data_IF_587866982150
#
_entry.id   IF_587866982150
#
_cell.length_a   1.000
_cell.length_b   1.000
_cell.length_c   1.000
_cell.angle_alpha   90.00
_cell.angle_beta   90.00
_cell.angle_gamma   90.00
#
_symmetry.space_group_name_H-M   'P 1'
#
loop_
_entity.id
_entity.type
_entity.pdbx_description
1 polymer ?
#
# COMPACT_ATOMS: atom_id res chain seq x y z
N UNK A 1 -14.37 7.60 -14.16
CA UNK A 1 -13.59 7.14 -13.03
C UNK A 1 -13.22 6.39 -13.27
N UNK A 2 -11.66 6.60 -13.34
CA UNK A 2 -10.84 5.57 -13.73
C UNK A 2 -9.92 4.39 -11.84
N UNK A 3 -10.28 3.32 -12.00
CA UNK A 3 -10.26 2.28 -11.30
C UNK A 3 -8.48 1.54 -11.44
N UNK A 4 -7.95 2.04 -10.38
CA UNK A 4 -7.05 1.21 -10.43
C UNK A 4 -6.53 -0.14 -9.49
N UNK A 5 -5.67 -1.10 -9.62
CA UNK A 5 -5.21 -2.13 -8.28
C UNK A 5 -3.56 -1.54 -8.51
N UNK A 6 -3.26 -1.62 -7.55
CA UNK A 6 -1.73 -1.72 -6.86
C UNK A 6 -1.46 -2.51 -5.93
N UNK A 7 -0.23 -2.93 -5.89
CA UNK A 7 0.40 -3.69 -4.66
C UNK A 7 0.97 -2.51 -4.41
N UNK A 8 1.19 -2.08 -3.52
CA UNK A 8 2.46 -1.45 -2.76
C UNK A 8 3.40 -2.21 -1.83
N UNK A 9 4.35 -2.15 -1.76
CA UNK A 9 5.46 -2.84 -0.81
C UNK A 9 6.47 -1.47 -0.14
N UNK A 10 6.06 -1.42 1.23
CA UNK A 10 6.68 -0.46 1.84
C UNK A 10 8.00 -1.59 2.27
N UNK A 11 9.25 -1.17 2.63
CA UNK A 11 10.18 -1.90 3.74
C UNK A 11 10.91 -0.65 4.37
N UNK A 12 11.47 -1.26 5.38
CA UNK A 12 11.75 -0.19 6.72
C UNK A 12 11.74 -0.73 8.59
N UNK A 13 11.51 0.12 9.02
CA UNK A 13 10.88 -0.27 10.36
C UNK A 13 9.38 0.20 10.41
N UNK A 14 8.97 -1.04 9.98
CA UNK A 14 7.23 -0.99 10.04
C UNK A 14 6.11 -1.82 11.08
N UNK A 15 6.57 -1.54 12.08
CA UNK A 15 5.39 -2.23 13.26
C UNK A 15 4.20 -2.79 12.60
N UNK A 16 4.28 -3.74 12.66
CA UNK A 16 2.93 -4.66 11.69
C UNK A 16 1.87 -3.85 12.50
N UNK A 17 1.38 -3.59 14.02
CA UNK A 17 0.21 -3.39 14.53
C UNK A 17 -0.69 -2.04 14.17
N UNK A 18 0.57 -0.81 14.36
CA UNK A 18 0.67 0.51 14.10
C UNK A 18 0.68 1.12 12.81
N UNK A 19 1.41 -0.01 11.71
CA UNK A 19 1.40 0.04 10.26
C UNK A 19 -0.01 -0.09 9.74
N UNK A 20 -0.57 -1.45 10.21
CA UNK A 20 -1.79 -2.35 9.73
C UNK A 20 -3.15 -1.13 9.86
N UNK A 21 -3.07 -0.65 11.52
CA UNK A 21 -4.11 -0.07 11.58
C UNK A 21 -4.27 1.42 10.86
N UNK A 22 -3.09 1.87 10.98
CA UNK A 22 -2.67 3.30 9.95
C UNK A 22 -3.09 3.33 8.35
N UNK A 23 -2.74 1.97 8.46
CA UNK A 23 -3.11 1.48 6.99
C UNK A 23 -4.90 1.47 6.31
N UNK A 24 -5.31 0.63 7.39
CA UNK A 24 -7.12 0.60 7.45
C UNK A 24 -7.43 1.74 7.34
N UNK A 25 -7.17 2.55 8.30
CA UNK A 25 -7.91 4.28 8.53
C UNK A 25 -7.67 4.98 7.81
N UNK A 26 -6.50 4.90 6.93
CA UNK A 26 -6.87 6.03 5.33
C UNK A 26 -7.36 5.63 4.36
N UNK A 27 -7.29 3.82 4.48
CA UNK A 27 -8.19 3.31 3.50
C UNK A 27 -10.01 3.24 3.58
N UNK A 28 -10.12 3.48 4.80
CA UNK A 28 -11.61 3.69 5.08
C UNK A 28 -11.78 5.16 4.67
N UNK A 29 -11.22 6.30 5.31
CA UNK A 29 -11.45 7.27 4.82
C UNK A 29 -11.31 7.81 3.71
N UNK A 30 -10.87 6.87 2.64
CA UNK A 30 -10.27 7.09 0.98
C UNK A 30 -11.73 6.35 0.54
N UNK A 31 -12.49 5.52 1.30
CA UNK A 31 -13.18 4.45 0.70
C UNK A 31 -12.60 3.83 -0.63
N UNK A 32 -11.31 3.62 0.18
CA UNK A 32 -10.65 2.53 -0.94
C UNK A 32 -10.54 1.07 -0.46
N UNK A 33 -10.42 0.15 -1.39
CA UNK A 33 -10.10 -1.12 -0.69
C UNK A 33 -9.05 -1.89 -0.37
N UNK A 34 -8.47 -1.85 0.85
CA UNK A 34 -7.34 -2.27 1.21
C UNK A 34 -7.45 -4.18 1.61
N UNK A 35 -6.19 -4.86 0.94
CA UNK A 35 -6.12 -6.39 1.52
C UNK A 35 -4.48 -6.10 1.68
N UNK A 36 -4.32 -6.99 2.98
CA UNK A 36 -2.59 -7.13 3.55
C UNK A 36 -2.81 -8.20 2.79
N UNK A 37 -1.08 -8.25 1.82
CA UNK A 37 -0.68 -9.54 1.29
C UNK A 37 0.11 -10.62 1.90
N UNK A 38 1.10 -9.43 2.92
CA UNK A 38 1.90 -9.81 3.35
C UNK A 38 2.55 -8.36 4.76
N UNK A 39 2.90 -8.74 5.64
CA UNK A 39 3.07 -7.80 6.92
C UNK A 39 4.01 -7.99 7.75
N UNK A 40 5.23 -7.78 8.01
CA UNK A 40 5.78 -7.92 9.08
C UNK A 40 6.44 -6.39 9.48
N UNK A 41 7.63 -6.70 10.53
CA UNK A 41 8.33 -5.61 11.56
C UNK A 41 8.72 -4.83 10.13
N UNK A 42 9.26 -5.33 9.05
CA UNK A 42 10.67 -4.89 8.28
C UNK A 42 9.87 -4.34 7.05
N UNK A 43 8.70 -4.91 6.26
CA UNK A 43 8.23 -4.99 5.14
C UNK A 43 6.68 -5.28 5.12
N UNK A 44 6.07 -4.43 4.11
CA UNK A 44 4.37 -4.27 4.44
C UNK A 44 4.24 -4.35 3.16
N UNK A 45 3.17 -5.38 2.29
CA UNK A 45 3.09 -5.42 0.96
C UNK A 45 1.40 -5.64 1.14
N UNK A 46 0.42 -4.77 0.57
CA UNK A 46 -0.54 -4.13 0.44
C UNK A 46 -1.17 -3.97 -0.68
N UNK A 47 -1.95 -4.41 -1.31
CA UNK A 47 -2.91 -4.56 -2.28
C UNK A 47 -3.96 -3.65 -1.93
N UNK A 48 -3.91 -2.37 -2.95
CA UNK A 48 -4.74 -1.26 -2.82
C UNK A 48 -6.40 -1.27 -4.29
N UNK A 49 -7.46 -1.02 -3.97
CA UNK A 49 -7.93 -1.23 -5.35
C UNK A 49 -9.10 0.48 -4.88
N UNK A 50 -8.91 1.11 -5.71
CA UNK A 50 -9.88 2.41 -5.88
C UNK A 50 -9.35 3.37 -6.66
N UNK A 51 -10.22 4.59 -6.58
CA UNK A 51 -9.99 5.80 -7.64
C UNK A 51 -8.34 6.37 -7.82
N UNK A 52 -7.80 6.47 -8.79
CA UNK A 52 -6.30 6.45 -9.01
C UNK A 52 -5.54 8.18 -8.14
N UNK A 53 -6.80 8.74 -7.95
CA UNK A 53 -6.45 10.14 -7.33
C UNK A 53 -6.02 9.81 -5.97
N UNK A 54 -7.47 8.80 -5.74
CA UNK A 54 -7.49 8.30 -4.04
C UNK A 54 -6.46 7.12 -3.54
N UNK A 55 -6.05 6.56 -4.62
CA UNK A 55 -4.75 5.37 -4.69
C UNK A 55 -3.52 6.65 -4.32
N UNK A 56 -3.50 7.29 -5.21
CA UNK A 56 -1.85 8.44 -4.93
C UNK A 56 -2.21 8.93 -3.81
N UNK A 57 -3.11 9.58 -3.30
CA UNK A 57 -2.97 10.14 -1.93
C UNK A 57 -3.18 9.23 -0.77
N UNK A 58 -3.12 7.93 -1.18
CA UNK A 58 -3.02 6.59 0.00
C UNK A 58 -1.63 6.75 0.12
N UNK A 59 -1.16 6.28 -1.01
CA UNK A 59 0.67 6.40 -1.07
C UNK A 59 0.90 7.08 -0.17
N UNK A 60 1.05 8.53 -1.07
CA UNK A 60 1.10 9.55 -0.27
C UNK A 60 1.42 9.61 1.82
N UNK A 61 0.24 8.96 2.31
CA UNK A 61 0.25 9.03 3.42
C UNK A 61 0.79 8.01 4.33
N UNK A 62 1.16 6.86 3.39
CA UNK A 62 1.13 5.83 3.65
C UNK A 62 3.11 6.10 3.88
N UNK A 63 3.81 6.28 3.25
CA UNK A 63 5.58 6.86 2.71
C UNK A 63 5.36 8.18 4.17
N UNK A 64 4.70 8.59 4.46
CA UNK A 64 4.73 9.37 5.53
C UNK A 64 4.82 8.35 7.01
N UNK A 65 4.16 7.38 6.93
CA UNK A 65 4.01 6.08 8.42
C UNK A 65 2.95 7.09 9.34
N UNK A 66 2.90 6.15 10.15
CA UNK A 66 2.79 6.78 11.92
C UNK A 66 3.98 7.02 12.40
N UNK A 67 3.98 7.98 13.35
CA UNK A 67 4.96 8.63 13.89
C UNK A 67 5.98 7.31 14.73
N UNK A 68 5.58 6.13 14.47
CA UNK A 68 6.80 5.06 15.51
C UNK A 68 7.26 4.06 14.39
N UNK A 69 6.89 4.67 12.72
CA UNK A 69 7.15 3.73 11.66
C UNK A 69 8.27 4.82 10.71
N UNK A 70 9.33 4.03 10.37
CA UNK A 70 10.49 4.92 9.58
C UNK A 70 10.13 4.10 8.34
N UNK A 71 9.19 4.43 7.52
CA UNK A 71 9.85 3.81 5.57
C UNK A 71 10.88 4.31 4.89
N UNK A 72 11.64 3.08 4.92
CA UNK A 72 12.91 3.71 3.79
C UNK A 72 12.73 3.74 2.55
N UNK A 73 11.93 2.55 2.06
CA UNK A 73 11.75 2.79 0.15
C UNK A 73 9.95 2.09 0.15
N UNK A 74 9.50 2.66 -0.75
CA UNK A 74 8.35 2.42 -1.25
C UNK A 74 7.64 2.07 -2.63
N UNK A 75 7.83 0.27 -3.36
CA UNK A 75 7.50 0.06 -4.54
C UNK A 75 6.17 -0.22 -4.75
N UNK A 76 5.95 0.54 -5.61
CA UNK A 76 4.71 0.38 -6.54
C UNK A 76 4.59 -0.69 -7.99
N UNK A 77 3.55 -1.37 -7.64
CA UNK A 77 3.42 -2.20 -8.25
C UNK A 77 2.10 -2.26 -9.30
N UNK A 78 1.51 -1.00 -10.50
CA UNK A 78 0.62 -1.72 -11.18
C UNK A 78 0.28 -3.85 -11.39
N UNK A 79 -1.54 -3.76 -10.75
CA UNK A 79 -1.74 -5.17 -11.38
C UNK A 79 -2.31 -5.11 -12.76
N UNK A 80 -1.20 -4.54 -13.53
CA UNK A 80 -1.38 -4.85 -14.88
C UNK A 80 -1.11 -5.99 -14.93
N UNK A 81 -1.73 -6.82 -16.12
CA UNK A 81 -2.11 -8.12 -16.63
C UNK A 81 -0.72 -7.80 -17.31
N UNK A 82 0.21 -8.14 -16.96
CA UNK A 82 1.30 -7.94 -18.05
C UNK A 82 1.23 -10.06 -18.08
N UNK A 83 1.52 -9.85 -19.38
CA UNK A 83 0.92 -10.91 -20.20
C UNK A 83 2.29 -11.62 -19.79
N UNK A 84 2.55 -13.16 -19.76
CA UNK A 84 3.42 -13.41 -19.82
C UNK A 84 4.97 -14.25 -19.68
N UNK A 85 5.12 -14.32 -18.91
CA UNK A 85 6.58 -14.82 -18.67
C UNK A 85 7.20 -16.33 -19.77
N UNK A 86 7.05 -15.75 -21.20
CA UNK A 86 7.98 -16.39 -21.64
C UNK A 86 9.01 -16.46 -21.44
N UNK A 87 9.90 -18.07 -21.10
CA UNK A 87 10.99 -18.49 -20.87
C UNK A 87 10.79 -20.07 -21.28
#
# INVERSE_FOLDING_TARGET
MQIDRVTFTFTGQIPRESFAEFAQHRASRLSITLSTVMQNDAVAKLRVIGQRDLVDAFEMALSLGPQDCIVHEVTRQADNPAKGEET
#
